data_IF_296652729890
#
_entry.id   IF_296652729890
#
_cell.length_a   1.000
_cell.length_b   1.000
_cell.length_c   1.000
_cell.angle_alpha   90.00
_cell.angle_beta   90.00
_cell.angle_gamma   90.00
#
_symmetry.space_group_name_H-M   'P 1'
#
loop_
_entity.id
_entity.type
_entity.pdbx_description
1 polymer ?
#
# COMPACT_ATOMS: atom_id res chain seq x y z
N UNK A 1 -2.60 15.54 -3.42
CA UNK A 1 -2.86 14.39 -4.04
C UNK A 1 -1.58 14.53 -4.92
N UNK A 2 -1.15 13.80 -5.76
CA UNK A 2 0.26 14.17 -6.35
C UNK A 2 -0.31 13.86 -7.70
N UNK A 3 -0.20 14.85 -8.60
CA UNK A 3 -0.79 14.96 -10.22
C UNK A 3 0.20 14.81 -11.47
N UNK A 4 1.23 13.76 -10.94
CA UNK A 4 2.71 13.65 -12.08
C UNK A 4 3.28 14.87 -13.08
N UNK A 5 3.79 14.10 -13.80
CA UNK A 5 5.09 13.30 -13.54
C UNK A 5 5.92 13.74 -12.73
N UNK A 6 6.67 12.53 -12.11
CA UNK A 6 6.73 10.96 -12.03
C UNK A 6 5.51 10.23 -11.40
N UNK A 7 5.83 9.19 -11.86
CA UNK A 7 5.30 7.71 -11.05
C UNK A 7 5.71 7.72 -9.59
N UNK A 8 4.79 8.09 -8.79
CA UNK A 8 5.13 7.31 -7.54
C UNK A 8 4.49 6.65 -6.63
N UNK A 9 5.37 5.25 -6.35
CA UNK A 9 5.01 4.26 -5.20
C UNK A 9 5.33 4.91 -3.87
N UNK A 10 4.47 5.20 -2.65
CA UNK A 10 4.05 5.62 -1.50
C UNK A 10 3.74 4.64 -0.44
N UNK A 11 4.12 4.60 1.13
CA UNK A 11 3.59 4.58 2.30
C UNK A 11 2.54 5.42 2.89
N UNK A 12 3.31 5.74 3.91
CA UNK A 12 2.98 6.71 4.89
C UNK A 12 1.74 6.53 5.95
N UNK A 13 0.55 6.59 4.94
CA UNK A 13 -1.14 6.61 6.03
C UNK A 13 -1.57 4.79 5.85
N UNK A 14 -1.34 4.53 6.12
CA UNK A 14 -2.32 2.91 6.40
C UNK A 14 -3.33 3.30 5.80
N UNK A 15 -4.08 2.35 4.65
CA UNK A 15 -5.54 2.11 4.24
C UNK A 15 -5.74 0.85 3.95
N UNK A 16 -7.16 -0.01 4.20
CA UNK A 16 -7.10 -1.10 4.13
C UNK A 16 -7.32 -1.70 2.84
N UNK A 17 -6.65 -0.97 1.45
CA UNK A 17 -6.38 -1.40 0.71
C UNK A 17 -5.52 -0.30 0.03
N UNK A 18 -5.08 -0.51 -1.28
CA UNK A 18 -4.08 -0.11 -2.31
C UNK A 18 -4.21 1.24 -2.76
N UNK A 19 -4.27 1.98 -2.23
CA UNK A 19 -4.20 3.82 -3.24
C UNK A 19 -3.72 3.52 -4.21
N UNK A 20 -4.63 3.97 -5.47
CA UNK A 20 -4.40 4.15 -6.66
C UNK A 20 -4.94 5.65 -7.21
N UNK A 21 -3.87 5.77 -8.10
CA UNK A 21 -4.57 7.24 -8.93
C UNK A 21 -3.70 6.72 -10.17
N UNK A 22 -3.89 7.84 -11.43
CA UNK A 22 -3.22 8.12 -12.75
C UNK A 22 -1.35 7.81 -12.32
N UNK A 23 -1.23 8.75 -11.48
CA UNK A 23 0.10 8.85 -11.30
C UNK A 23 0.82 8.47 -9.57
N UNK A 24 0.25 7.85 -9.11
CA UNK A 24 0.58 7.12 -7.67
C UNK A 24 0.17 5.92 -7.17
N UNK A 25 0.65 5.10 -6.76
CA UNK A 25 -0.05 3.52 -5.89
C UNK A 25 0.77 3.84 -4.43
N UNK A 26 -0.52 4.27 -3.61
CA UNK A 26 -0.18 3.71 -2.02
C UNK A 26 -0.18 2.23 -1.62
N UNK A 27 1.05 2.02 -1.39
CA UNK A 27 1.54 0.31 -1.16
C UNK A 27 1.16 -0.29 0.42
N UNK A 28 1.18 1.15 1.48
CA UNK A 28 0.94 0.97 3.21
C UNK A 28 -0.85 0.10 3.39
N UNK A 29 -0.83 -1.10 3.09
CA UNK A 29 -2.13 -1.42 3.59
C UNK A 29 -2.05 -2.40 5.08
N UNK A 30 -1.41 -1.56 5.97
CA UNK A 30 -1.46 -1.83 7.51
C UNK A 30 -1.33 -2.83 7.88
N UNK A 31 -0.38 -3.43 7.22
CA UNK A 31 -0.17 -4.75 7.77
C UNK A 31 0.61 -5.13 9.33
N UNK A 32 0.12 -4.12 9.93
CA UNK A 32 0.54 -4.39 11.56
C UNK A 32 -0.35 -4.03 12.44
N UNK A 33 -1.37 -3.22 11.72
CA UNK A 33 -2.71 -3.13 12.35
C UNK A 33 -3.52 -4.51 11.74
N UNK A 34 -3.09 -5.47 11.18
CA UNK A 34 -4.49 -6.45 10.79
C UNK A 34 -4.47 -6.41 9.54
N UNK A 35 -4.07 -5.71 8.46
CA UNK A 35 -4.16 -5.76 6.85
C UNK A 35 -3.44 -6.68 6.69
N UNK A 36 -2.74 -5.41 5.30
CA UNK A 36 -1.57 -7.07 3.97
C UNK A 36 -0.35 -6.18 4.45
N UNK A 37 1.15 -6.95 3.98
CA UNK A 37 2.10 -6.33 3.56
C UNK A 37 1.80 -6.72 1.85
N UNK A 38 2.00 -5.67 1.80
CA UNK A 38 1.50 -4.98 0.04
C UNK A 38 3.06 -4.53 -0.57
N UNK A 39 3.26 -5.70 -2.09
CA UNK A 39 4.26 -5.14 -2.85
C UNK A 39 3.75 -4.76 -4.23
N UNK A 40 4.51 -4.23 -5.17
CA UNK A 40 4.42 -3.86 -6.48
C UNK A 40 5.50 -4.56 -7.52
N UNK A 41 5.19 -4.87 -8.30
CA UNK A 41 5.85 -5.23 -9.24
C UNK A 41 6.30 -4.80 -10.63
N UNK A 42 7.20 -4.21 -10.82
CA UNK A 42 7.71 -2.74 -11.89
C UNK A 42 8.08 -3.67 -13.03
N UNK A 43 7.87 -3.39 -14.56
CA UNK A 43 6.92 -1.98 -14.40
C UNK A 43 5.29 -2.45 -14.82
N UNK A 44 5.09 -3.66 -14.74
CA UNK A 44 3.47 -3.74 -14.96
C UNK A 44 2.88 -3.74 -14.18
N UNK A 45 3.00 -2.84 -12.75
CA UNK A 45 2.48 -2.38 -11.61
C UNK A 45 1.46 -3.53 -11.13
N UNK A 46 2.51 -4.86 -11.44
CA UNK A 46 1.61 -6.30 -10.55
C UNK A 46 1.61 -6.22 -9.13
N UNK A 47 0.24 -6.70 -8.30
CA UNK A 47 0.10 -5.89 -6.95
C UNK A 47 0.04 -7.58 -6.48
N UNK A 48 1.51 -8.21 -4.99
CA UNK A 48 1.04 -9.37 -4.53
C UNK A 48 0.81 -8.44 -3.02
N UNK A 49 0.52 -9.28 -2.53
CA UNK A 49 -0.34 -9.30 -0.74
C UNK A 49 0.16 -10.24 -0.32
N UNK A 50 0.21 -10.03 1.00
CA UNK A 50 0.47 -11.25 2.06
C UNK A 50 -0.31 -11.14 3.33
N UNK A 51 -1.11 -11.42 3.63
CA UNK A 51 -2.03 -10.91 5.07
C UNK A 51 -1.24 -10.99 6.26
N UNK A 52 -1.34 -10.28 6.99
CA UNK A 52 -1.14 -10.06 7.92
C UNK A 52 -1.48 -11.81 9.13
N UNK A 53 -0.86 -12.13 9.47
CA UNK A 53 -1.15 -13.51 10.19
C UNK A 53 -2.00 -12.84 11.50
N UNK A 54 -2.24 -11.96 12.36
CA UNK A 54 -2.45 -10.96 13.17
C UNK A 54 -2.46 -9.73 13.35
N UNK A 55 -3.40 -9.01 13.84
CA UNK A 55 -3.40 -7.92 14.44
C UNK A 55 -1.94 -7.82 15.27
N UNK A 56 -0.95 -6.77 15.53
CA UNK A 56 0.42 -6.86 15.98
C UNK A 56 0.24 -5.72 16.80
N UNK A 57 -0.82 -4.34 16.04
CA UNK A 57 -0.48 -3.27 16.98
C UNK A 57 -2.36 -2.92 16.70
N UNK A 58 -2.51 -2.16 18.08
CA UNK A 58 -4.01 -1.88 18.26
C UNK A 58 -3.91 0.37 18.04
N UNK A 59 -3.92 0.47 17.09
CA UNK A 59 -4.06 1.92 17.29
C UNK A 59 -5.17 2.25 18.23
N UNK A 60 -5.05 3.07 19.36
CA UNK A 60 -5.96 3.30 20.39
C UNK A 60 -6.82 4.64 19.95
#
# INVERSE_FOLDING_TARGET
MWKGPPFVVYGHTSRERVAETKWTLGIDTGCVLGGALTAVILPERKLVQVRARKKYYAAG
#
